data_IF_527747548793
#
_entry.id   IF_527747548793
#
_cell.length_a   1.000
_cell.length_b   1.000
_cell.length_c   1.000
_cell.angle_alpha   90.00
_cell.angle_beta   90.00
_cell.angle_gamma   90.00
#
_symmetry.space_group_name_H-M   'P 1'
#
loop_
_entity.id
_entity.type
_entity.pdbx_description
1 polymer ?
#
# COMPACT_ATOMS: atom_id res chain seq x y z
N UNK A 1 22.06 8.55 -12.20
CA UNK A 1 22.32 6.69 -13.12
C UNK A 1 21.12 6.14 -12.06
N UNK A 2 20.50 6.00 -12.97
CA UNK A 2 19.36 4.96 -12.93
C UNK A 2 19.89 3.57 -12.48
N UNK A 3 19.91 3.30 -10.83
CA UNK A 3 19.67 1.94 -10.39
C UNK A 3 18.52 0.68 -10.83
N UNK A 4 19.19 0.27 -11.97
CA UNK A 4 18.42 -0.72 -12.59
C UNK A 4 18.31 -1.96 -11.58
N UNK A 5 17.14 -1.77 -10.95
CA UNK A 5 16.78 -2.77 -9.84
C UNK A 5 15.83 -4.30 -10.25
N UNK A 6 16.41 -5.27 -10.59
CA UNK A 6 16.23 -6.87 -10.96
C UNK A 6 14.85 -7.30 -10.38
N UNK A 7 14.95 -6.96 -9.12
CA UNK A 7 13.61 -7.17 -8.48
C UNK A 7 12.67 -6.20 -8.92
N UNK A 8 12.62 -5.07 -8.65
CA UNK A 8 11.77 -4.19 -9.65
C UNK A 8 11.48 -4.05 -10.85
N UNK A 9 12.23 -4.66 -11.51
CA UNK A 9 12.07 -4.88 -12.92
C UNK A 9 10.92 -6.36 -13.02
N UNK A 10 12.06 -7.35 -12.69
CA UNK A 10 10.83 -8.96 -12.58
C UNK A 10 9.74 -8.51 -11.96
N UNK A 11 9.09 -7.61 -10.73
CA UNK A 11 7.43 -7.65 -10.19
C UNK A 11 7.03 -6.86 -11.14
N UNK A 12 7.46 -6.01 -11.45
CA UNK A 12 6.64 -5.12 -12.65
C UNK A 12 6.06 -5.85 -13.79
N UNK A 13 7.35 -6.60 -14.43
CA UNK A 13 6.78 -7.69 -15.55
C UNK A 13 6.09 -8.41 -15.29
N UNK A 14 6.22 -9.42 -14.31
CA UNK A 14 4.82 -10.42 -13.76
C UNK A 14 3.57 -9.34 -13.62
N UNK A 15 3.78 -8.40 -12.44
CA UNK A 15 2.30 -7.72 -12.02
C UNK A 15 1.43 -7.18 -13.37
N UNK A 16 2.42 -6.60 -14.53
CA UNK A 16 1.57 -6.60 -15.57
C UNK A 16 1.05 -7.56 -16.32
N UNK A 17 2.26 -8.33 -16.66
CA UNK A 17 1.51 -9.41 -17.46
C UNK A 17 0.75 -10.36 -17.16
N UNK A 18 0.27 -10.52 -15.51
CA UNK A 18 -0.85 -11.84 -14.92
C UNK A 18 -1.51 -10.98 -13.69
N UNK A 19 -2.50 -9.56 -14.52
CA UNK A 19 -3.45 -8.88 -13.33
C UNK A 19 -4.10 -10.07 -12.65
N UNK A 20 -4.66 -9.88 -11.73
CA UNK A 20 -5.03 -11.10 -10.23
C UNK A 20 -6.13 -10.95 -11.63
N UNK A 21 -6.92 -12.33 -11.37
CA UNK A 21 -8.02 -12.83 -12.44
C UNK A 21 -8.86 -11.98 -11.71
N UNK A 22 -9.65 -11.14 -13.19
CA UNK A 22 -11.17 -10.20 -12.16
C UNK A 22 -12.35 -11.80 -12.21
N UNK A 23 -12.41 -12.25 -10.83
CA UNK A 23 -13.71 -12.42 -10.30
C UNK A 23 -13.20 -13.31 -9.10
N UNK A 24 -12.12 -13.37 -8.57
CA UNK A 24 -11.59 -13.97 -7.10
C UNK A 24 -11.72 -12.61 -5.81
N UNK A 25 -12.82 -12.56 -6.10
CA UNK A 25 -12.56 -10.96 -5.32
C UNK A 25 -13.73 -11.97 -3.71
N UNK A 26 -12.35 -12.69 -2.94
CA UNK A 26 -12.67 -12.85 -1.42
C UNK A 26 -12.43 -11.42 -0.90
N UNK A 27 -12.78 -10.89 -1.46
CA UNK A 27 -13.35 -9.27 -0.86
C UNK A 27 -12.83 -9.53 0.42
N UNK A 28 -12.22 -8.69 1.58
CA UNK A 28 -12.63 -8.71 2.56
C UNK A 28 -13.80 -7.76 3.10
N UNK A 29 -14.73 -8.03 3.41
CA UNK A 29 -16.10 -7.34 4.01
C UNK A 29 -15.54 -6.33 4.49
N UNK A 30 -14.50 -5.85 5.08
CA UNK A 30 -14.32 -4.49 5.86
C UNK A 30 -13.21 -3.91 4.92
N UNK A 31 -13.93 -2.51 4.26
CA UNK A 31 -13.14 -1.92 3.61
C UNK A 31 -11.81 -0.94 4.00
N UNK A 32 -11.21 -0.56 3.94
CA UNK A 32 -10.17 0.46 4.24
C UNK A 32 -9.59 1.35 3.58
N UNK A 33 -9.71 2.28 4.24
CA UNK A 33 -9.08 3.73 3.53
C UNK A 33 -7.29 4.22 3.66
N UNK A 34 -6.31 4.13 2.27
CA UNK A 34 -5.37 4.36 2.60
C UNK A 34 -4.86 5.58 1.96
N UNK A 35 -3.68 6.22 2.49
CA UNK A 35 -3.17 7.35 2.32
C UNK A 35 -1.93 6.79 1.36
N UNK A 36 -1.76 7.16 -0.08
CA UNK A 36 -0.68 7.22 -1.00
C UNK A 36 0.13 8.26 -1.48
N UNK A 37 1.06 8.59 -0.68
CA UNK A 37 2.00 9.53 -0.37
C UNK A 37 3.00 9.42 -1.35
N UNK A 38 2.95 10.37 -2.29
CA UNK A 38 3.98 10.60 -3.01
C UNK A 38 5.20 11.62 -2.81
N UNK A 39 5.99 11.90 -2.35
CA UNK A 39 7.02 12.89 -2.28
C UNK A 39 8.07 12.99 -3.01
N UNK A 40 7.88 14.38 -3.45
CA UNK A 40 8.89 14.99 -4.20
C UNK A 40 10.62 14.98 -3.93
N UNK A 41 11.14 14.01 -4.34
CA UNK A 41 12.68 14.52 -4.06
C UNK A 41 12.91 14.26 -6.02
N UNK A 42 14.69 14.56 -5.94
CA UNK A 42 15.31 14.23 -7.46
C UNK A 42 14.80 12.92 -8.02
N UNK A 43 14.24 11.79 -7.27
CA UNK A 43 13.13 10.78 -7.57
C UNK A 43 12.20 11.17 -7.23
N UNK A 44 11.49 10.69 -7.26
CA UNK A 44 9.62 10.15 -6.82
C UNK A 44 10.00 9.27 -6.01
N UNK A 45 9.41 9.34 -4.21
CA UNK A 45 9.31 8.10 -3.86
C UNK A 45 8.18 7.91 -2.95
N UNK A 46 7.45 6.82 -2.64
CA UNK A 46 6.52 6.26 -1.81
C UNK A 46 6.56 6.63 -0.70
N UNK A 47 5.75 7.68 0.75
CA UNK A 47 6.00 7.20 2.03
C UNK A 47 5.30 5.73 2.47
N UNK A 48 6.27 4.82 3.35
CA UNK A 48 5.50 3.61 4.05
C UNK A 48 5.93 3.45 5.04
N UNK A 49 5.24 2.88 6.17
CA UNK A 49 4.94 2.49 7.62
C UNK A 49 5.30 1.38 7.69
N UNK A 50 6.11 0.93 8.65
CA UNK A 50 6.06 -0.10 9.24
C UNK A 50 4.83 -0.33 10.63
N UNK A 51 4.41 -1.57 10.56
CA UNK A 51 3.25 -1.76 11.79
C UNK A 51 3.82 -2.53 12.67
N UNK A 52 3.46 -2.00 13.78
CA UNK A 52 3.96 -2.43 15.44
C UNK A 52 3.88 -3.83 15.29
N UNK A 53 4.49 -4.41 15.56
CA UNK A 53 5.15 -5.84 16.30
C UNK A 53 3.98 -6.06 16.92
N UNK A 54 3.38 -5.31 17.76
CA UNK A 54 2.59 -6.41 18.70
C UNK A 54 1.12 -6.31 18.03
N UNK A 55 0.54 -5.88 16.89
CA UNK A 55 -0.87 -5.75 16.31
C UNK A 55 -1.02 -7.42 16.12
N UNK A 56 -2.46 -7.62 16.18
CA UNK A 56 -2.96 -8.78 16.30
C UNK A 56 -3.05 -8.82 14.48
N UNK A 57 -2.95 -8.12 13.76
CA UNK A 57 -3.06 -8.49 12.25
C UNK A 57 -1.88 -7.91 11.51
N UNK A 58 -1.32 -8.02 10.55
CA UNK A 58 -0.30 -8.11 9.88
C UNK A 58 0.96 -6.89 10.74
N UNK A 59 1.45 -7.59 12.06
CA UNK A 59 2.57 -6.95 12.46
C UNK A 59 3.98 -7.21 11.77
N UNK A 60 4.37 -5.65 11.77
CA UNK A 60 5.57 -5.77 11.67
C UNK A 60 5.67 -5.65 9.75
N UNK A 61 4.89 -5.69 9.14
CA UNK A 61 4.70 -6.05 8.00
C UNK A 61 4.72 -4.06 7.49
N UNK A 62 5.24 -4.09 6.32
CA UNK A 62 5.29 -2.40 5.77
C UNK A 62 4.24 -2.26 5.08
N UNK A 63 3.75 -1.05 4.72
CA UNK A 63 2.40 -0.73 4.64
C UNK A 63 2.24 0.34 4.48
N UNK A 64 1.04 0.85 3.45
CA UNK A 64 0.49 2.16 3.54
C UNK A 64 -0.17 2.87 4.34
N UNK A 65 -0.13 3.75 4.84
CA UNK A 65 -0.52 4.48 6.15
C UNK A 65 -2.34 4.51 5.75
N UNK A 66 -3.10 4.49 6.67
CA UNK A 66 -4.54 4.15 6.48
C UNK A 66 -5.10 3.14 7.85
N UNK A 67 -6.37 2.76 7.29
CA UNK A 67 -7.17 1.92 8.43
C UNK A 67 -8.07 1.21 7.84
N UNK A 68 -9.39 0.68 8.09
CA UNK A 68 -10.58 0.38 8.01
C UNK A 68 -11.33 1.33 8.35
N UNK A 69 -12.27 1.42 7.07
CA UNK A 69 -13.52 2.90 7.34
C UNK A 69 -14.51 2.70 8.39
N UNK A 70 -14.67 3.89 9.14
CA UNK A 70 -15.58 4.10 9.71
C UNK A 70 -17.07 5.06 8.96
N UNK A 71 -17.20 6.01 8.40
CA UNK A 71 -17.57 6.91 7.79
C UNK A 71 -17.09 7.15 6.22
N UNK A 72 -15.98 8.08 6.00
CA UNK A 72 -15.83 8.54 4.94
C UNK A 72 -14.36 8.16 4.63
N UNK A 73 -14.26 8.06 3.38
CA UNK A 73 -12.71 7.28 3.00
C UNK A 73 -11.86 8.56 2.95
N UNK A 74 -11.55 9.55 2.34
CA UNK A 74 -10.80 10.52 2.29
C UNK A 74 -10.47 11.21 3.99
N UNK A 75 -11.24 11.24 5.09
CA UNK A 75 -11.69 11.34 6.10
C UNK A 75 -10.83 10.40 7.54
N UNK A 76 -10.91 9.09 6.84
CA UNK A 76 -9.88 7.88 7.18
C UNK A 76 -8.73 8.03 6.80
N UNK A 77 -8.64 8.19 5.70
CA UNK A 77 -7.02 7.83 5.57
C UNK A 77 -6.21 9.18 5.73
N UNK A 78 -6.96 10.58 5.74
CA UNK A 78 -6.18 11.83 6.39
C UNK A 78 -5.95 11.43 8.27
N UNK A 79 -7.09 10.80 8.60
CA UNK A 79 -6.83 10.97 10.26
C UNK A 79 -5.59 9.59 11.03
N UNK A 80 -5.41 9.00 9.90
CA UNK A 80 -4.37 7.45 10.14
C UNK A 80 -3.15 8.12 9.38
N UNK A 81 -2.81 9.05 8.73
CA UNK A 81 -1.69 9.80 8.52
C UNK A 81 -1.38 10.84 8.96
N UNK A 82 -1.88 10.93 10.16
CA UNK A 82 -2.03 12.39 11.00
C UNK A 82 -0.94 11.69 12.11
#
# INVERSE_FOLDING_TARGET
MTHNNPVLERFLVRSILQPPAAGQQNLPRRQAAILVLIVAHASLTLLLTRRDATLRKHAGQVAFPGRMIDASLVATALREAA
#
